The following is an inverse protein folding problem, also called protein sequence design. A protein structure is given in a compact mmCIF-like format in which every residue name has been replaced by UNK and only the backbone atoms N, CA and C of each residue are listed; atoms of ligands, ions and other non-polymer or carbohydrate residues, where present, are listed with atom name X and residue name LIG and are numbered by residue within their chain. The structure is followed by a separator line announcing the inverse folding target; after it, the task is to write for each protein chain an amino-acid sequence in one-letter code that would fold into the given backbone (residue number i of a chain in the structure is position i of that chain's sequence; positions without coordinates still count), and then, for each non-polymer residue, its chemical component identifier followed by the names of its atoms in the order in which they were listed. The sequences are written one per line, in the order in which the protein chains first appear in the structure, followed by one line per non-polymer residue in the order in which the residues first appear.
data_IF_925970439573
#
_entry.id   IF_925970439573
#
_cell.length_a   1.000
_cell.length_b   1.000
_cell.length_c   1.000
_cell.angle_alpha   90.00
_cell.angle_beta   90.00
_cell.angle_gamma   90.00
#
_symmetry.space_group_name_H-M   'P 1'
#
loop_
_entity.id
_entity.type
_entity.pdbx_description
1 polymer ?
#
# COMPACT_ATOMS: atom_id res chain seq x y z
N UNK A 1 18.60 -7.77 3.56
CA UNK A 1 17.54 -7.88 4.75
C UNK A 1 16.08 -7.13 3.47
N UNK A 2 15.77 -8.29 3.17
CA UNK A 2 14.71 -8.00 2.47
C UNK A 2 13.57 -8.07 2.98
N UNK A 3 13.38 -6.23 3.19
CA UNK A 3 11.67 -6.24 3.93
C UNK A 3 10.77 -5.82 2.97
N UNK A 4 10.27 -7.40 3.10
CA UNK A 4 8.75 -7.49 2.53
C UNK A 4 7.73 -6.55 2.96
N UNK A 5 8.34 -5.35 2.16
CA UNK A 5 6.32 -4.10 2.67
C UNK A 5 5.48 -4.77 1.88
N UNK A 6 4.94 -5.85 0.95
CA UNK A 6 4.01 -5.96 0.92
C UNK A 6 3.16 -6.91 1.95
N UNK A 7 4.26 -7.59 2.76
CA UNK A 7 4.08 -8.49 4.76
C UNK A 7 3.48 -7.69 5.22
N UNK A 8 4.23 -6.26 5.23
CA UNK A 8 3.62 -5.01 6.31
C UNK A 8 1.96 -4.46 5.89
N UNK A 9 2.24 -4.56 4.28
CA UNK A 9 0.83 -4.13 3.78
C UNK A 9 -0.36 -4.91 3.98
N UNK A 10 0.13 -6.20 3.48
CA UNK A 10 -1.16 -7.10 4.27
C UNK A 10 -1.06 -7.30 5.65
N UNK A 11 -0.27 -7.00 6.62
CA UNK A 11 -0.71 -6.99 8.14
C UNK A 11 -1.93 -6.00 8.41
N UNK A 12 -1.41 -4.78 8.03
CA UNK A 12 -2.04 -3.25 8.34
C UNK A 12 -3.24 -3.31 7.59
N UNK A 13 -3.42 -4.03 6.24
CA UNK A 13 -4.81 -4.37 5.64
C UNK A 13 -6.05 -5.13 7.01
N UNK A 14 -5.18 -6.13 7.50
CA UNK A 14 -6.24 -7.28 8.68
C UNK A 14 -6.24 -6.13 9.52
N UNK A 15 -5.49 -5.36 10.28
CA UNK A 15 -5.25 -5.10 11.22
C UNK A 15 -6.82 -3.93 10.83
N UNK A 16 -6.76 -2.91 9.74
CA UNK A 16 -7.10 -1.99 9.38
C UNK A 16 -9.15 -2.46 9.62
N UNK A 17 -9.17 -3.35 8.85
CA UNK A 17 -10.09 -4.09 8.68
C UNK A 17 -11.22 -4.73 9.74
N UNK A 18 -9.99 -5.04 11.20
CA UNK A 18 -10.33 -5.35 12.53
C UNK A 18 -11.19 -4.24 13.15
N UNK A 19 -10.46 -3.09 13.16
CA UNK A 19 -10.80 -1.70 13.48
C UNK A 19 -11.91 -1.06 12.87
N UNK A 20 -11.99 -1.67 11.81
CA UNK A 20 -12.97 -0.54 11.18
C UNK A 20 -14.02 -2.05 10.77
N UNK A 21 -14.76 -2.86 11.41
CA UNK A 21 -16.00 -3.99 11.41
C UNK A 21 -15.93 -4.31 9.64
N UNK A 22 -14.64 -4.87 9.55
CA UNK A 22 -14.52 -5.44 8.15
C UNK A 22 -14.44 -4.62 6.88
N UNK A 23 -14.32 -3.45 7.18
CA UNK A 23 -13.92 -2.07 6.06
C UNK A 23 -12.81 -2.39 5.54
N UNK A 24 -12.22 -2.01 4.56
CA UNK A 24 -11.36 -1.86 3.61
C UNK A 24 -10.81 -0.40 3.16
N UNK A 25 -9.76 -0.27 3.58
CA UNK A 25 -9.03 1.43 3.43
C UNK A 25 -9.21 1.60 1.68
N UNK A 26 -9.89 2.59 1.65
CA UNK A 26 -9.65 3.09 -0.07
C UNK A 26 -8.52 3.43 -0.59
N UNK A 27 -7.30 3.81 -0.04
CA UNK A 27 -5.76 4.11 0.19
C UNK A 27 -4.83 3.55 1.10
N UNK A 28 -4.02 3.29 0.17
CA UNK A 28 -2.72 2.40 0.64
C UNK A 28 -1.40 3.71 0.73
N UNK A 29 -0.94 4.26 1.30
CA UNK A 29 -0.01 5.23 1.32
C UNK A 29 1.32 4.08 1.72
N UNK A 30 2.39 4.54 0.80
CA UNK A 30 3.72 4.08 1.09
C UNK A 30 4.57 5.28 0.77
N UNK A 31 5.69 4.88 1.72
CA UNK A 31 7.00 5.93 1.09
C UNK A 31 7.27 6.04 0.17
N UNK A 32 7.89 7.10 -0.82
CA UNK A 32 8.25 6.87 -2.18
C UNK A 32 9.91 6.27 -2.42
N UNK A 33 10.28 5.63 -0.83
CA UNK A 33 11.51 4.86 -1.61
C UNK A 33 10.97 2.91 -1.69
N UNK A 34 9.74 2.88 -1.30
CA UNK A 34 9.46 1.44 -1.00
C UNK A 34 8.19 1.45 -2.12
N UNK A 35 7.59 2.32 -2.33
CA UNK A 35 6.42 2.07 -3.77
C UNK A 35 7.01 1.11 -4.75
N UNK A 36 7.85 1.60 -5.50
CA UNK A 36 8.31 0.31 -6.63
C UNK A 36 8.56 -0.73 -6.43
N UNK A 37 8.91 -1.00 -5.09
CA UNK A 37 9.23 -2.37 -4.62
C UNK A 37 8.07 -2.95 -3.94
N UNK A 38 6.95 -2.44 -3.30
CA UNK A 38 6.00 -2.83 -2.81
C UNK A 38 5.16 -3.05 -4.38
N UNK A 39 5.04 -2.29 -5.52
CA UNK A 39 4.77 -2.49 -7.00
C UNK A 39 5.00 -3.75 -6.98
N UNK A 40 6.55 -3.93 -7.90
CA UNK A 40 6.57 -4.93 -8.03
C UNK A 40 6.69 -6.78 -6.89
N UNK A 41 6.62 -6.60 -5.85
CA UNK A 41 6.03 -7.54 -4.86
C UNK A 41 4.38 -8.10 -5.28
N UNK A 42 3.92 -6.54 -5.48
CA UNK A 42 2.30 -7.02 -5.81
C UNK A 42 1.86 -8.12 -7.04
N UNK A 43 2.79 -7.36 -8.24
CA UNK A 43 2.75 -8.39 -9.33
C UNK A 43 3.12 -9.36 -9.46
N UNK A 44 4.35 -10.00 -9.06
CA UNK A 44 4.68 -11.36 -8.45
C UNK A 44 3.70 -11.96 -7.54
N UNK A 45 3.37 -11.72 -6.37
CA UNK A 45 1.79 -11.82 -5.70
C UNK A 45 0.89 -12.25 -6.84
N UNK A 46 0.48 -11.67 -7.19
CA UNK A 46 -0.87 -11.88 -8.60
C UNK A 46 -0.35 -12.50 -9.61
N UNK A 47 0.74 -12.88 -9.79
CA UNK A 47 1.51 -13.55 -11.12
C UNK A 47 0.84 -12.59 -12.33
N UNK A 48 0.81 -11.34 -12.15
CA UNK A 48 1.20 -9.88 -13.42
C UNK A 48 1.67 -9.96 -14.32
N UNK A 49 1.59 -10.10 -15.34
CA UNK A 49 2.85 -9.90 -16.26
C UNK A 49 3.80 -8.55 -15.75
N UNK A 50 5.23 -8.26 -15.78
CA UNK A 50 6.06 -7.56 -15.63
C UNK A 50 6.08 -6.08 -15.95
N UNK A 51 4.54 -5.89 -17.62
CA UNK A 51 4.62 -4.52 -18.03
C UNK A 51 3.22 -3.90 -17.42
N UNK A 52 3.05 -5.14 -16.70
CA UNK A 52 1.60 -4.21 -16.08
C UNK A 52 1.45 -3.17 -15.17
N UNK A 53 0.74 -2.05 -15.10
CA UNK A 53 0.81 -1.00 -14.43
C UNK A 53 0.40 -1.41 -13.00
N UNK A 54 0.73 -2.08 -12.10
CA UNK A 54 -0.48 -2.41 -10.98
C UNK A 54 -0.16 -0.56 -10.11
N UNK A 55 -1.61 0.10 -9.49
CA UNK A 55 -1.70 0.66 -9.05
C UNK A 55 -2.96 0.55 -8.14
N UNK A 56 -3.38 -0.59 -7.64
CA UNK A 56 -3.99 -1.27 -6.61
C UNK A 56 -3.89 -2.51 -6.19
N UNK A 57 -3.97 -2.71 -4.91
CA UNK A 57 -4.22 -3.90 -4.13
C UNK A 57 -5.29 -4.33 -3.46
N UNK A 58 -5.82 -5.54 -3.87
CA UNK A 58 -6.92 -5.86 -3.09
C UNK A 58 -8.34 -5.20 -2.83
N UNK A 59 -7.92 -3.99 -3.47
CA UNK A 59 -9.29 -3.41 -4.35
C UNK A 59 -9.14 -1.84 -3.63
N UNK A 60 -7.84 -1.50 -2.83
CA UNK A 60 -7.20 -0.27 -2.45
C UNK A 60 -6.19 -0.45 -3.07
N UNK A 61 -5.96 1.34 -3.87
CA UNK A 61 -4.79 2.26 -4.50
C UNK A 61 -4.10 2.77 -3.89
N UNK A 62 -2.71 2.01 -4.31
CA UNK A 62 -1.62 2.18 -3.45
C UNK A 62 -1.00 3.37 -4.44
N UNK A 63 -0.84 4.30 -3.37
CA UNK A 63 -0.37 5.57 -3.76
C UNK A 63 0.81 6.23 -3.13
N UNK A 64 2.05 6.82 -3.46
CA UNK A 64 2.90 7.35 -2.94
C UNK A 64 2.93 8.45 -2.32
N UNK A 65 3.58 8.80 -0.99
CA UNK A 65 3.41 9.88 0.13
C UNK A 65 4.18 10.30 0.50
N UNK A 66 4.92 11.43 0.08
CA UNK A 66 6.43 11.91 0.41
C UNK A 66 6.38 12.42 1.57
N UNK A 67 5.31 12.42 2.48
CA UNK A 67 5.63 12.85 3.96
C UNK A 67 5.35 11.51 4.87
N UNK A 68 5.62 10.10 4.13
CA UNK A 68 5.77 9.00 5.04
C UNK A 68 7.26 8.52 4.72
N UNK A 69 8.07 8.63 6.00
CA UNK A 69 9.58 8.09 6.23
C UNK A 69 9.78 6.73 5.33
N UNK A 70 10.73 6.00 4.99
CA UNK A 70 11.03 5.12 4.42
C UNK A 70 10.75 4.06 5.63
N UNK A 71 9.50 2.60 4.98
CA UNK A 71 9.20 1.77 5.58
C UNK A 71 8.11 1.98 6.76
N UNK A 72 7.37 3.29 6.54
CA UNK A 72 6.07 3.78 7.23
C UNK A 72 5.20 3.06 6.09
N UNK A 73 3.81 3.21 6.23
CA UNK A 73 2.84 3.07 5.41
C UNK A 73 1.40 3.60 6.62
N UNK A 74 0.70 3.97 5.40
CA UNK A 74 -1.04 5.13 6.15
C UNK A 74 -1.80 4.10 5.22
N UNK A 75 -2.67 3.71 5.82
CA UNK A 75 -4.21 3.19 5.61
C UNK A 75 -5.35 4.05 5.67
N UNK A 76 -6.06 4.34 4.58
CA UNK A 76 -7.01 5.35 4.96
C UNK A 76 -8.25 5.71 3.65
N UNK A 77 -9.27 5.52 4.26
CA UNK A 77 -10.57 5.61 3.44
C UNK A 77 -10.35 7.58 2.70
N UNK A 78 -10.17 8.03 3.36
CA UNK A 78 -9.85 9.89 3.08
C UNK A 78 -8.63 9.60 2.40
N UNK A 79 -7.96 10.76 1.06
CA UNK A 79 -6.87 11.46 1.29
C UNK A 79 -6.44 12.21 1.83
N UNK A 80 -5.29 11.85 2.20
CA UNK A 80 -4.85 12.79 3.34
C UNK A 80 -4.84 14.93 2.61
N UNK A 81 -5.05 15.45 3.16
CA UNK A 81 -5.24 16.40 2.44
C UNK A 81 -3.70 17.02 2.38
N UNK A 82 -3.25 17.61 1.25
CA UNK A 82 -2.21 17.53 0.65
C UNK A 82 -2.14 19.48 1.03
N UNK A 83 -1.74 19.61 2.37
CA UNK A 83 -2.08 20.94 2.63
C UNK A 83 -0.88 21.93 2.01
N UNK A 84 -1.59 22.57 1.00
CA UNK A 84 -1.04 23.82 0.21
C UNK A 84 -0.53 24.91 1.07
#
# INVERSE_FOLDING_TARGET
MDAHILQKVENSLDQYQAEHHGERPLYILVSPGEVDGLLEEVKQANGYPKDVHVTSYRGSKIMRYEALNKGDLLLTDELPETSS
#
